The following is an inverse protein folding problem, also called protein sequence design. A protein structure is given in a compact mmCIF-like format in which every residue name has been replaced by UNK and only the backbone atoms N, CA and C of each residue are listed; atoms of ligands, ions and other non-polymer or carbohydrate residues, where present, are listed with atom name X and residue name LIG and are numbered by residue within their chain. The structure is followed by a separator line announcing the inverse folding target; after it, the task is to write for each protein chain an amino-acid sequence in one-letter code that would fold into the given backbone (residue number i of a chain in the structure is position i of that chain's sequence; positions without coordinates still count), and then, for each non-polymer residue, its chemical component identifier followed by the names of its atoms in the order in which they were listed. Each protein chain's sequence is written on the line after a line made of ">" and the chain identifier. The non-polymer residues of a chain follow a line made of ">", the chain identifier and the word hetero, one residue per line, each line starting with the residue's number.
data_IF_599757900695
#
_entry.id   IF_599757900695
#
_cell.length_a   1.000
_cell.length_b   1.000
_cell.length_c   1.000
_cell.angle_alpha   90.00
_cell.angle_beta   90.00
_cell.angle_gamma   90.00
#
_symmetry.space_group_name_H-M   'P 1'
#
loop_
_entity.id
_entity.type
_entity.pdbx_description
1 polymer ?
#
# COMPACT_ATOMS: atom_id res chain seq x y z
N UNK A 1 15.42 2.07 14.70
CA UNK A 1 15.28 3.01 13.56
C UNK A 1 15.91 2.93 12.48
N UNK A 2 17.08 1.83 11.98
CA UNK A 2 17.40 1.79 10.52
C UNK A 2 16.80 1.08 9.26
N UNK A 3 15.52 0.82 9.87
CA UNK A 3 14.98 -0.35 8.65
C UNK A 3 14.64 0.36 7.59
N UNK A 4 13.78 1.52 7.90
CA UNK A 4 13.32 2.11 6.49
C UNK A 4 14.42 2.63 5.46
N UNK A 5 15.63 2.98 5.82
CA UNK A 5 16.51 4.21 5.12
C UNK A 5 17.40 3.17 3.74
N UNK A 6 16.79 1.64 3.70
CA UNK A 6 17.39 0.62 2.84
C UNK A 6 17.04 0.71 1.29
N UNK A 7 17.57 0.26 0.38
CA UNK A 7 17.20 0.02 -0.84
C UNK A 7 15.92 0.68 -1.28
N UNK A 8 15.71 1.40 -1.64
CA UNK A 8 13.86 2.51 -1.82
C UNK A 8 13.38 1.98 -3.30
N UNK A 9 14.22 0.44 -3.93
CA UNK A 9 14.34 0.71 -5.23
C UNK A 9 14.50 1.46 -6.72
N UNK A 10 15.39 2.19 -6.07
CA UNK A 10 15.47 3.90 -6.61
C UNK A 10 16.27 3.06 -7.93
N UNK A 11 17.37 2.48 -7.93
CA UNK A 11 17.80 2.45 -8.92
C UNK A 11 17.82 1.15 -9.37
N UNK A 12 17.05 0.33 -9.13
CA UNK A 12 16.33 -1.15 -9.88
C UNK A 12 15.28 -0.78 -9.37
N UNK A 13 13.61 -0.75 -10.50
CA UNK A 13 12.66 -0.90 -9.96
C UNK A 13 11.78 -2.41 -9.97
N UNK A 14 12.85 -3.16 -10.25
CA UNK A 14 12.45 -4.74 -10.06
C UNK A 14 12.80 -5.44 -8.65
N UNK A 15 14.21 -4.57 -7.78
CA UNK A 15 14.14 -4.44 -6.57
C UNK A 15 13.26 -3.61 -5.85
N UNK A 16 11.83 -4.12 -5.53
CA UNK A 16 10.99 -3.87 -4.94
C UNK A 16 11.43 -3.89 -3.59
N UNK A 17 11.96 -3.51 -3.10
CA UNK A 17 12.82 -4.02 -1.76
C UNK A 17 13.47 -2.79 -0.44
N UNK A 18 13.17 -2.83 0.78
CA UNK A 18 13.74 -2.34 1.65
C UNK A 18 14.68 -3.16 2.21
N UNK A 19 15.51 -2.75 3.68
CA UNK A 19 16.38 -4.18 4.01
C UNK A 19 15.32 -5.10 4.87
N UNK A 20 15.56 -6.10 4.39
CA UNK A 20 14.81 -7.29 5.37
C UNK A 20 15.13 -7.34 6.16
N UNK A 21 14.07 -7.31 7.13
CA UNK A 21 13.70 -7.87 8.64
C UNK A 21 14.81 -9.25 8.59
N UNK A 22 15.62 -9.61 9.42
CA UNK A 22 16.26 -10.89 9.53
C UNK A 22 14.71 -11.85 9.80
N UNK A 23 15.34 -13.40 9.53
CA UNK A 23 14.54 -14.15 9.46
C UNK A 23 13.82 -14.18 11.14
N UNK A 24 14.37 -14.45 12.12
CA UNK A 24 15.07 -14.62 13.49
C UNK A 24 13.90 -13.39 14.09
N UNK A 25 13.83 -12.66 13.27
CA UNK A 25 12.58 -11.54 14.20
C UNK A 25 11.72 -11.35 15.08
N UNK A 26 11.66 -11.62 16.09
CA UNK A 26 10.60 -11.76 16.55
C UNK A 26 9.41 -10.29 16.03
N UNK A 27 8.13 -11.03 15.28
CA UNK A 27 7.53 -9.94 15.07
C UNK A 27 5.88 -10.22 15.89
N UNK A 28 5.16 -9.00 15.51
CA UNK A 28 3.65 -9.09 16.12
C UNK A 28 2.94 -10.71 15.37
N UNK A 29 2.81 -10.46 14.27
CA UNK A 29 2.63 -11.42 12.94
C UNK A 29 2.89 -12.74 13.92
N UNK A 30 4.67 -12.85 14.15
CA UNK A 30 4.46 -14.14 14.42
C UNK A 30 4.03 -14.99 15.40
N UNK A 31 4.04 -13.91 16.45
CA UNK A 31 3.24 -14.22 18.08
C UNK A 31 2.25 -14.65 17.85
N UNK A 32 1.42 -14.14 17.18
CA UNK A 32 -0.37 -14.20 17.05
C UNK A 32 -0.37 -15.09 16.34
N UNK A 33 0.47 -15.58 15.03
CA UNK A 33 0.14 -17.13 14.22
C UNK A 33 0.50 -18.42 15.22
N UNK A 34 1.83 -18.09 16.13
CA UNK A 34 1.70 -19.16 17.22
C UNK A 34 0.60 -19.24 18.16
N UNK A 35 0.19 -18.07 18.74
CA UNK A 35 -1.35 -17.99 19.20
C UNK A 35 -2.30 -18.70 18.57
N UNK A 36 -2.60 -18.84 17.02
CA UNK A 36 -3.62 -19.41 16.87
C UNK A 36 -4.38 -18.64 16.29
N UNK A 37 -3.85 -17.76 15.53
CA UNK A 37 -4.55 -16.36 15.30
C UNK A 37 -4.56 -16.59 13.50
N UNK A 38 -5.49 -16.67 12.57
CA UNK A 38 -5.17 -16.55 11.22
C UNK A 38 -4.82 -14.61 10.83
N UNK A 39 -3.93 -14.55 10.27
CA UNK A 39 -3.11 -12.79 10.07
C UNK A 39 -2.81 -12.84 9.03
N UNK A 40 -3.50 -11.00 8.58
CA UNK A 40 -3.21 -10.61 7.27
C UNK A 40 -2.69 -9.34 8.06
N UNK A 41 -1.99 -9.00 6.51
CA UNK A 41 -1.50 -7.92 6.33
C UNK A 41 -2.00 -7.03 5.27
N UNK A 42 -2.65 -5.73 5.44
CA UNK A 42 -3.10 -4.99 4.31
C UNK A 42 -2.92 -3.88 4.25
N UNK A 43 -2.06 -3.32 3.12
CA UNK A 43 -1.30 -2.06 2.87
C UNK A 43 -0.22 -1.57 2.77
N UNK A 44 0.24 -1.01 3.58
CA UNK A 44 2.03 -0.51 3.30
C UNK A 44 2.91 -1.49 3.66
N UNK A 45 3.72 -2.65 3.48
CA UNK A 45 4.83 -3.13 4.42
C UNK A 45 6.06 -1.89 4.06
N UNK A 46 7.22 -2.62 3.72
CA UNK A 46 8.35 -1.82 3.54
C UNK A 46 9.49 -2.52 4.71
N UNK A 47 8.91 -3.51 5.14
CA UNK A 47 9.90 -4.76 5.67
C UNK A 47 10.92 -5.49 5.19
N UNK A 48 11.11 -6.00 3.48
CA UNK A 48 11.75 -6.26 2.79
C UNK A 48 11.11 -7.11 1.44
N UNK A 49 11.73 -7.21 0.54
CA UNK A 49 11.16 -6.79 -1.00
C UNK A 49 10.46 -8.89 -1.25
N UNK A 50 10.10 -8.77 -1.82
CA UNK A 50 9.65 -10.16 -2.43
C UNK A 50 10.46 -10.93 -2.49
N UNK A 51 10.14 -12.29 -1.91
CA UNK A 51 10.80 -13.41 -1.77
C UNK A 51 12.08 -13.01 -0.95
N UNK A 52 12.25 -12.40 -0.03
CA UNK A 52 13.20 -12.36 0.90
C UNK A 52 12.08 -12.42 2.34
N UNK A 53 14.07 -13.26 3.11
CA UNK A 53 13.29 -12.86 4.49
C UNK A 53 12.63 -11.97 5.45
N UNK A 54 12.15 -10.99 4.57
CA UNK A 54 11.60 -9.81 5.33
C UNK A 54 10.52 -9.46 4.81
N UNK A 55 9.85 -10.33 3.85
CA UNK A 55 8.60 -10.49 3.19
C UNK A 55 7.32 -10.70 4.18
N UNK A 56 6.24 -9.96 4.08
CA UNK A 56 5.18 -10.27 5.38
C UNK A 56 4.74 -11.95 5.36
N UNK A 57 4.36 -12.55 4.38
CA UNK A 57 4.18 -13.81 4.64
C UNK A 57 5.61 -14.43 5.80
N UNK A 58 6.59 -13.90 5.51
CA UNK A 58 8.14 -14.61 6.18
C UNK A 58 8.08 -13.91 8.10
N UNK A 59 7.28 -12.87 7.81
CA UNK A 59 7.03 -12.39 9.11
C UNK A 59 5.75 -12.39 9.84
N UNK A 60 5.11 -13.24 9.50
CA UNK A 60 3.90 -14.38 10.11
C UNK A 60 2.37 -13.84 9.69
N UNK A 61 2.73 -13.02 8.54
CA UNK A 61 1.39 -12.82 8.01
C UNK A 61 0.74 -14.32 7.15
N UNK A 62 -0.25 -14.70 7.48
CA UNK A 62 -0.44 -15.82 6.63
C UNK A 62 -1.40 -15.49 5.25
N UNK A 63 -2.12 -13.99 5.38
CA UNK A 63 -2.34 -13.20 3.90
C UNK A 63 -1.88 -11.88 3.84
N UNK A 64 -1.36 -11.83 2.37
CA UNK A 64 -0.95 -10.00 2.35
C UNK A 64 -1.58 -9.80 1.12
N UNK A 65 -1.58 -8.02 1.54
CA UNK A 65 -2.28 -7.40 0.01
C UNK A 65 -1.84 -6.31 0.17
N UNK A 66 -1.22 -5.62 -1.23
CA UNK A 66 -0.67 -4.43 -0.73
C UNK A 66 0.75 -3.52 -1.61
N UNK A 67 1.17 -2.88 -0.99
CA UNK A 67 2.58 -2.49 -1.33
C UNK A 67 3.67 -3.06 -0.41
N UNK A 68 4.36 -3.85 -1.32
CA UNK A 68 5.64 -4.10 -1.09
C UNK A 68 6.97 -2.90 -0.54
N UNK A 69 6.95 -2.41 -1.01
CA UNK A 69 7.67 -1.18 -1.08
C UNK A 69 7.48 0.13 -0.63
N UNK A 70 7.79 0.65 0.34
CA UNK A 70 7.22 1.97 0.89
C UNK A 70 7.51 2.85 -0.06
N UNK A 71 8.20 3.42 -0.81
CA UNK A 71 8.19 4.03 -2.49
C UNK A 71 7.19 4.37 -3.18
N UNK A 72 6.75 2.68 -3.30
CA UNK A 72 5.84 2.49 -4.63
C UNK A 72 4.22 3.25 -3.54
N UNK A 73 3.92 3.36 -2.52
CA UNK A 73 2.75 3.89 -1.81
C UNK A 73 2.84 5.48 -2.16
N UNK A 74 3.53 6.07 -2.88
CA UNK A 74 3.93 7.41 -3.21
C UNK A 74 2.93 7.15 -4.63
N UNK A 75 2.41 6.43 -5.12
CA UNK A 75 1.37 6.32 -6.53
C UNK A 75 0.07 5.60 -5.45
N UNK A 76 -0.97 6.12 -5.44
CA UNK A 76 -2.34 5.51 -5.10
C UNK A 76 -2.79 4.77 -6.14
N UNK A 77 -2.94 4.75 -7.55
CA UNK A 77 -3.04 4.71 -8.77
C UNK A 77 -2.04 3.38 -8.96
N UNK A 78 -1.18 2.70 -8.78
CA UNK A 78 0.18 1.89 -8.85
C UNK A 78 -0.56 0.67 -9.98
N UNK A 79 0.12 0.41 -11.35
CA UNK A 79 0.09 -0.36 -12.21
C UNK A 79 -0.47 -1.70 -11.36
N UNK A 80 0.17 -2.14 -10.87
CA UNK A 80 -0.24 -3.55 -9.68
C UNK A 80 0.30 -3.10 -8.08
N UNK A 81 -0.45 -4.65 -7.58
CA UNK A 81 -0.30 -4.83 -5.79
C UNK A 81 0.62 -6.03 -5.87
N UNK A 82 0.72 -6.12 -4.37
CA UNK A 82 1.07 -7.50 -4.67
C UNK A 82 -0.20 -8.65 -3.42
N UNK A 83 -0.42 -9.40 -4.33
CA UNK A 83 -0.93 -10.33 -3.04
C UNK A 83 -0.12 -11.90 -2.44
N UNK A 84 0.37 -11.85 -1.45
CA UNK A 84 1.76 -12.79 -0.94
C UNK A 84 2.64 -12.30 -1.45
N UNK A 85 2.60 -13.58 -2.48
CA UNK A 85 4.20 -13.58 -3.63
C UNK A 85 4.00 -13.33 -4.75
N UNK A 86 2.29 -12.75 -5.10
CA UNK A 86 2.01 -12.30 -6.80
C UNK A 86 1.74 -11.52 -7.15
N UNK A 87 1.93 -10.80 -8.41
CA UNK A 87 1.27 -9.32 -8.50
C UNK A 87 0.40 -9.52 -9.10
N UNK A 88 -0.91 -9.04 -8.61
CA UNK A 88 -2.07 -8.34 -9.37
C UNK A 88 -2.28 -7.08 -9.89
N UNK A 89 -2.13 -7.09 -11.44
CA UNK A 89 -2.19 -6.35 -12.01
C UNK A 89 -3.70 -5.36 -12.11
N UNK A 90 -3.08 -3.85 -11.84
CA UNK A 90 -4.40 -3.16 -11.58
C UNK A 90 -4.39 -2.21 -13.44
N UNK A 91 -5.50 -1.61 -13.64
CA UNK A 91 -5.88 -0.91 -14.95
C UNK A 91 -5.28 0.54 -14.49
N UNK A 92 -4.33 0.87 -14.54
CA UNK A 92 -3.70 1.98 -14.13
C UNK A 92 -2.64 2.12 -15.39
N UNK A 93 -2.09 3.42 -16.01
CA UNK A 93 -1.29 3.52 -16.51
C UNK A 93 0.06 3.65 -15.48
N UNK A 94 0.88 3.16 -15.94
CA UNK A 94 2.65 3.17 -15.30
C UNK A 94 3.01 4.45 -15.14
N UNK A 95 2.51 5.28 -13.86
CA UNK A 95 3.58 7.11 -13.48
C UNK A 95 4.25 6.74 -12.67
N UNK A 96 5.44 6.95 -12.54
CA UNK A 96 6.61 6.67 -11.48
C UNK A 96 6.07 7.01 -10.18
N UNK A 97 6.45 6.29 -9.09
CA UNK A 97 6.25 7.06 -7.69
C UNK A 97 6.63 8.21 -7.41
N UNK A 98 5.64 9.39 -6.98
CA UNK A 98 6.51 10.67 -6.56
C UNK A 98 6.68 11.59 -7.83
N UNK A 99 6.24 11.22 -8.80
CA UNK A 99 6.17 12.03 -9.74
C UNK A 99 5.36 13.52 -9.76
N UNK A 100 5.65 14.97 -9.93
CA UNK A 100 5.64 15.77 -9.57
C UNK A 100 4.45 16.21 -10.92
N UNK A 101 4.31 17.60 -10.52
CA UNK A 101 3.49 18.31 -11.49
C UNK A 101 4.43 18.63 -12.40
N UNK A 102 4.11 18.93 -13.82
CA UNK A 102 4.83 19.69 -14.52
C UNK A 102 5.25 21.10 -14.58
N UNK A 103 6.31 21.29 -14.77
CA UNK A 103 6.91 22.55 -14.69
C UNK A 103 5.64 23.64 -15.45
N UNK A 104 5.72 24.68 -14.39
CA UNK A 104 4.44 25.77 -14.60
C UNK A 104 2.61 25.20 -14.85
N UNK A 105 2.65 24.02 -14.31
CA UNK A 105 1.56 23.58 -14.04
C UNK A 105 0.64 24.48 -13.14
N UNK A 106 -0.75 24.76 -12.90
CA UNK A 106 -1.23 25.44 -12.10
C UNK A 106 -1.54 24.21 -11.36
N UNK A 107 -1.46 24.35 -9.92
CA UNK A 107 -1.56 23.11 -8.57
C UNK A 107 -2.84 23.16 -8.47
N UNK A 108 -3.32 24.30 -8.80
CA UNK A 108 -5.08 24.59 -8.12
C UNK A 108 -5.98 23.77 -9.13
N UNK A 109 -6.08 24.09 -10.53
CA UNK A 109 -6.62 23.30 -11.80
C UNK A 109 -6.72 21.97 -11.43
N UNK A 110 -7.93 21.43 -11.43
CA UNK A 110 -8.06 19.88 -11.49
C UNK A 110 -7.40 18.82 -12.58
N UNK A 111 -7.48 20.09 -13.49
CA UNK A 111 -7.10 19.05 -15.10
C UNK A 111 -5.38 18.94 -14.80
N UNK A 112 -4.46 19.62 -14.91
CA UNK A 112 -2.94 19.62 -13.89
C UNK A 112 -2.81 17.96 -13.90
N UNK A 113 -3.42 17.40 -12.76
CA UNK A 113 -3.93 16.39 -11.97
C UNK A 113 -4.07 14.91 -12.49
N UNK A 114 -4.76 15.01 -13.70
CA UNK A 114 -5.15 14.30 -14.95
C UNK A 114 -4.35 13.19 -15.33
N UNK A 115 -3.26 13.29 -15.42
CA UNK A 115 -1.88 12.37 -15.71
C UNK A 115 -1.82 11.58 -14.24
N UNK A 116 -2.48 11.91 -12.92
CA UNK A 116 -1.86 11.05 -11.72
C UNK A 116 -3.27 10.59 -11.41
N UNK A 117 -4.47 10.25 -12.30
CA UNK A 117 -5.55 9.92 -11.75
C UNK A 117 -5.82 8.31 -13.04
N UNK A 118 -5.81 7.11 -11.77
CA UNK A 118 -6.49 5.83 -12.53
C UNK A 118 -7.89 5.70 -12.53
N UNK A 119 -7.69 4.40 -12.97
CA UNK A 119 -8.83 3.48 -12.82
C UNK A 119 -9.65 3.16 -11.61
N UNK A 120 -8.73 2.12 -10.75
CA UNK A 120 -8.36 1.31 -9.66
C UNK A 120 -7.63 2.29 -8.89
N UNK A 121 -8.14 2.66 -7.67
CA UNK A 121 -7.73 3.33 -6.71
C UNK A 121 -7.28 2.20 -5.26
N UNK A 122 -5.79 2.56 -5.25
CA UNK A 122 -5.36 1.51 -4.56
C UNK A 122 -6.47 0.80 -3.16
N UNK A 123 -6.28 2.28 -2.13
CA UNK A 123 -6.75 1.98 -1.30
C UNK A 123 -7.91 1.22 -1.09
N UNK A 124 -9.06 1.54 -2.51
CA UNK A 124 -10.64 0.94 -2.60
C UNK A 124 -9.92 -0.62 -2.79
N UNK A 125 -9.18 -1.09 -3.35
CA UNK A 125 -9.02 -2.69 -3.14
C UNK A 125 -8.59 -3.15 -2.64
N UNK A 126 -7.12 -2.50 -1.70
CA UNK A 126 -7.51 -3.10 0.05
C UNK A 126 -8.28 -2.96 0.67
N UNK A 127 -9.29 -2.61 0.75
CA UNK A 127 -10.42 -2.21 1.95
C UNK A 127 -11.12 -3.45 1.02
N UNK A 128 -11.58 -3.47 -0.04
CA UNK A 128 -12.14 -4.87 -0.52
C UNK A 128 -11.11 -6.18 -0.27
N UNK A 129 -10.06 -6.07 -0.19
CA UNK A 129 -9.37 -7.44 0.36
C UNK A 129 -9.42 -7.73 1.81
N UNK A 130 -9.26 -6.29 2.83
CA UNK A 130 -9.20 -6.38 3.68
C UNK A 130 -10.89 -7.08 4.49
N UNK A 131 -12.04 -6.30 3.72
CA UNK A 131 -13.22 -6.78 4.35
C UNK A 131 -13.73 -8.09 4.04
N UNK A 132 -12.63 -8.58 2.71
CA UNK A 132 -12.75 -9.81 2.83
C UNK A 132 -12.17 -11.26 3.36
N UNK A 133 -11.15 -11.09 3.67
CA UNK A 133 -10.22 -11.40 4.48
C UNK A 133 -11.21 -11.28 5.94
N UNK A 134 -11.95 -10.53 6.42
CA UNK A 134 -12.38 -10.82 7.77
C UNK A 134 -13.95 -11.53 7.53
N UNK A 135 -14.56 -11.57 6.42
CA UNK A 135 -15.62 -11.85 5.95
C UNK A 135 -15.55 -13.77 5.99
N UNK A 136 -14.07 -14.24 5.23
CA UNK A 136 -14.00 -15.14 5.36
C UNK A 136 -13.90 -15.69 6.50
N UNK A 137 -12.82 -14.87 7.66
CA UNK A 137 -12.21 -15.21 9.08
C UNK A 137 -13.46 -15.36 10.03
N UNK A 138 -14.46 -14.55 10.26
CA UNK A 138 -15.28 -13.93 10.88
C UNK A 138 -16.14 -15.44 12.01
N UNK A 139 -16.11 -16.91 10.90
CA UNK A 139 -16.47 -18.05 11.40
C UNK A 139 -15.39 -19.12 12.07
N UNK A 140 -14.49 -18.51 11.23
CA UNK A 140 -13.19 -19.74 11.42
C UNK A 140 -12.47 -19.81 12.65
N UNK A 141 -12.51 -18.61 13.18
CA UNK A 141 -11.93 -18.50 14.10
C UNK A 141 -10.85 -17.43 14.82
N UNK A 142 -10.30 -17.16 15.71
CA UNK A 142 -9.57 -15.72 16.01
C UNK A 142 -8.55 -15.22 14.59
N UNK A 143 -8.76 -14.13 14.50
CA UNK A 143 -7.73 -13.55 13.37
C UNK A 143 -7.51 -12.11 14.26
N UNK A 144 -6.10 -11.84 13.34
CA UNK A 144 -5.49 -10.94 13.75
C UNK A 144 -5.47 -9.82 11.79
N UNK A 145 -6.15 -8.80 11.78
CA UNK A 145 -5.73 -7.71 10.70
C UNK A 145 -5.34 -6.84 10.81
N UNK A 146 -3.38 -6.83 10.23
CA UNK A 146 -2.73 -5.07 10.47
C UNK A 146 -3.43 -4.30 9.21
N UNK A 147 -4.26 -3.50 9.52
CA UNK A 147 -4.48 -2.56 7.94
C UNK A 147 -3.56 -1.47 8.03
N UNK A 148 -2.78 -1.01 7.46
CA UNK A 148 -1.38 -0.22 7.43
C UNK A 148 -1.93 0.39 5.81
N UNK A 149 -3.12 1.24 6.46
CA UNK A 149 -3.05 2.25 4.77
C UNK A 149 -2.39 3.18 4.48
N UNK A 150 -2.49 3.20 3.54
CA UNK A 150 -1.10 4.39 3.25
C UNK A 150 -1.73 5.38 3.17
N UNK A 151 -3.00 6.43 3.17
CA UNK A 151 -3.91 7.16 3.41
C UNK A 151 -3.41 7.64 4.80
N UNK A 152 -3.01 9.52 5.37
CA UNK A 152 -2.94 10.48 4.54
C UNK A 152 -1.68 10.42 3.90
N UNK A 153 -1.08 9.65 3.66
CA UNK A 153 0.24 9.84 3.04
C UNK A 153 0.68 10.22 1.97
N UNK A 154 1.53 11.22 1.61
CA UNK A 154 1.35 11.42 -0.07
C UNK A 154 2.04 10.37 -0.69
N UNK A 155 1.16 10.53 -1.93
CA UNK A 155 1.02 11.55 -2.82
C UNK A 155 -0.58 12.28 -2.67
N UNK A 156 -1.34 12.81 -1.65
CA UNK A 156 -2.59 13.40 -1.39
C UNK A 156 -3.17 13.25 -2.92
N UNK A 157 -3.44 12.07 -3.13
CA UNK A 157 -4.45 11.72 -4.42
C UNK A 157 -5.83 11.28 -3.42
N UNK A 158 -6.93 11.76 -4.02
CA UNK A 158 -7.68 11.22 -3.51
C UNK A 158 -8.76 11.47 -4.51
N UNK A 159 -10.35 10.34 -4.29
CA UNK A 159 -11.09 10.53 -5.48
C UNK A 159 -11.83 11.43 -5.52
N UNK A 160 -12.35 11.65 -7.04
CA UNK A 160 -13.11 12.68 -7.22
C UNK A 160 -14.55 13.23 -6.82
N UNK A 161 -14.80 12.34 -6.01
CA UNK A 161 -16.36 12.31 -5.45
C UNK A 161 -15.88 13.23 -4.17
N UNK A 162 -14.86 12.56 -3.60
CA UNK A 162 -14.57 12.69 -2.07
C UNK A 162 -14.07 14.51 -1.92
N UNK A 163 -13.11 14.65 -2.77
CA UNK A 163 -12.93 16.06 -2.93
C UNK A 163 -13.78 16.96 -3.23
N UNK A 164 -15.30 16.80 -4.17
CA UNK A 164 -16.29 17.27 -4.23
C UNK A 164 -16.76 17.58 -3.08
N UNK A 165 -17.19 16.66 -2.78
CA UNK A 165 -17.98 16.41 -1.26
C UNK A 165 -17.38 17.59 0.19
N UNK A 166 -16.13 17.51 -0.18
CA UNK A 166 -15.33 18.51 1.11
C UNK A 166 -15.22 19.81 0.92
N UNK A 167 -15.13 20.00 -0.72
CA UNK A 167 -15.24 21.18 -1.47
C UNK A 167 -16.44 21.73 -1.00
N UNK A 168 -17.51 21.27 -0.95
CA UNK A 168 -18.82 21.94 -0.71
C UNK A 168 -19.09 21.62 0.88
N UNK A 169 -18.47 21.11 1.97
CA UNK A 169 -18.52 21.35 3.21
C UNK A 169 -17.37 22.31 3.94
N UNK A 170 -16.39 22.51 3.45
CA UNK A 170 -15.37 23.53 3.58
C UNK A 170 -15.22 24.70 2.76
N UNK A 171 -15.95 25.03 1.60
CA UNK A 171 -15.41 25.98 0.85
C UNK A 171 -14.72 25.71 0.61
N UNK A 172 -13.62 26.62 -0.64
CA UNK A 172 -12.72 27.20 -1.48
C UNK A 172 -11.61 26.55 -0.70
N UNK A 173 -10.71 25.71 -1.57
CA UNK A 173 -9.20 26.22 -0.79
C UNK A 173 -8.35 27.18 -0.19
N UNK A 174 -7.81 27.29 0.57
CA UNK A 174 -7.28 28.67 1.06
C UNK A 174 -6.36 28.94 -0.30
#
# INVERSE_FOLDING_TARGET
>A
GDVWNYARGAQDPSLEGQRPLPANTLTLGKVLQQAGYTTACVGKWGLGAPLSEGRPNAQGFDFFFGYNCQRQAHNLYPPFQWKNEEKVALDNAIVAPGTKLAAGADSLLEASYAAFQGKEYAPDVQLKEALGFIRQQASQGPFFLYFASPLPHVALQARGPWVAHYRQKLGPEP
#
